data_IF_364589963127
#
_entry.id   IF_364589963127
#
_cell.length_a   1.000
_cell.length_b   1.000
_cell.length_c   1.000
_cell.angle_alpha   90.00
_cell.angle_beta   90.00
_cell.angle_gamma   90.00
#
_symmetry.space_group_name_H-M   'P 1'
#
loop_
_entity.id
_entity.type
_entity.pdbx_description
1 polymer ?
#
# COMPACT_ATOMS: atom_id res chain seq x y z
N UNK A 1 -4.27 9.10 6.00
CA UNK A 1 -3.95 8.07 5.58
C UNK A 1 -3.29 7.75 4.58
N UNK A 2 -2.40 6.82 4.51
CA UNK A 2 -1.33 6.84 3.24
C UNK A 2 -2.51 5.90 2.36
N UNK A 3 -2.17 6.19 0.88
CA UNK A 3 -2.42 6.04 -0.37
C UNK A 3 -2.56 5.02 -0.35
N UNK A 4 -3.62 3.61 -0.95
CA UNK A 4 -3.67 2.77 -1.07
C UNK A 4 -4.56 2.41 -2.57
N UNK A 5 -4.56 1.28 -3.40
CA UNK A 5 -5.33 0.80 -4.20
C UNK A 5 -5.92 -0.02 -3.77
N UNK A 6 -7.43 -0.57 -4.15
CA UNK A 6 -7.81 -1.67 -4.13
C UNK A 6 -9.04 -2.11 -4.97
N UNK A 7 -9.09 -3.09 -5.64
CA UNK A 7 -9.31 -3.02 -6.96
C UNK A 7 -9.66 -2.00 -8.10
N UNK A 8 -8.16 -1.38 -8.67
CA UNK A 8 -8.86 -0.14 -9.39
C UNK A 8 -8.59 1.43 -8.68
N UNK A 9 -9.52 0.97 -7.63
CA UNK A 9 -10.20 2.44 -6.74
C UNK A 9 -9.20 3.02 -5.59
N UNK A 10 -8.78 3.94 -5.56
CA UNK A 10 -7.41 4.57 -4.75
C UNK A 10 -8.00 5.02 -3.39
N UNK A 11 -7.89 4.81 -2.27
CA UNK A 11 -8.48 4.53 -1.29
C UNK A 11 -7.21 5.58 -0.17
N UNK A 12 -7.39 4.84 1.16
CA UNK A 12 -6.61 5.00 2.10
C UNK A 12 -6.17 4.21 3.24
N UNK A 13 -5.11 3.98 4.23
CA UNK A 13 -5.00 3.20 5.09
C UNK A 13 -5.68 4.08 6.41
N UNK A 14 -6.03 3.21 7.44
CA UNK A 14 -7.14 3.47 8.14
C UNK A 14 -6.04 2.89 9.88
N UNK A 15 -6.38 3.60 11.48
CA UNK A 15 -5.62 2.73 12.24
C UNK A 15 -4.29 3.08 12.26
N UNK A 16 -3.75 1.56 12.95
CA UNK A 16 -2.06 2.00 13.02
C UNK A 16 -1.94 0.65 12.30
N UNK A 17 -0.19 0.83 12.12
CA UNK A 17 0.14 -0.85 11.11
C UNK A 17 0.83 -1.66 12.11
N UNK A 18 0.18 -2.84 11.71
CA UNK A 18 0.96 -4.20 12.46
C UNK A 18 2.13 -4.95 11.89
N UNK A 19 2.47 -5.69 12.87
CA UNK A 19 3.94 -6.03 12.20
C UNK A 19 3.78 -6.84 10.77
N UNK A 20 2.65 -7.45 10.38
CA UNK A 20 1.96 -7.95 9.38
C UNK A 20 0.96 -7.68 8.51
N UNK A 21 0.22 -6.81 9.33
CA UNK A 21 -1.34 -6.56 8.60
C UNK A 21 -1.52 -4.88 8.86
N UNK A 22 -2.16 -4.44 7.70
CA UNK A 22 -2.70 -3.14 8.26
C UNK A 22 -4.26 -2.97 7.26
N UNK A 23 -4.73 -1.63 8.06
CA UNK A 23 -6.58 -1.46 7.94
C UNK A 23 -6.23 -0.77 6.19
N UNK A 24 -7.42 -0.96 5.74
CA UNK A 24 -7.81 0.61 4.22
C UNK A 24 -8.96 0.50 4.88
N UNK A 25 -9.45 1.50 4.41
CA UNK A 25 -10.72 1.67 4.11
C UNK A 25 -11.25 1.35 2.74
N UNK A 26 -12.60 0.69 3.48
CA UNK A 26 -12.90 -0.31 1.59
C UNK A 26 -14.44 0.61 1.62
N UNK A 27 -14.81 1.45 2.13
CA UNK A 27 -15.99 2.36 2.12
C UNK A 27 -16.52 2.80 -0.09
N UNK A 28 -15.29 3.11 -0.48
CA UNK A 28 -15.29 3.48 -1.97
C UNK A 28 -15.40 2.20 -3.06
N UNK A 29 -14.79 1.14 -2.17
CA UNK A 29 -14.85 -0.50 -2.96
C UNK A 29 -15.48 -1.13 -2.61
N UNK A 30 -17.05 -1.31 -3.29
CA UNK A 30 -18.14 -1.91 -2.45
C UNK A 30 -17.64 -3.91 -3.08
N UNK A 31 -17.07 -3.43 -4.27
CA UNK A 31 -16.74 -5.10 -5.20
C UNK A 31 -15.78 -5.98 -4.53
N UNK A 32 -14.38 -5.08 -3.31
CA UNK A 32 -13.66 -5.76 -2.87
C UNK A 32 -14.00 -6.53 -1.76
N UNK A 33 -13.54 -7.97 -1.73
CA UNK A 33 -13.60 -9.39 -1.30
C UNK A 33 -12.21 -9.77 -0.89
N UNK A 34 -12.55 -10.84 -0.42
CA UNK A 34 -11.37 -11.90 0.04
C UNK A 34 -10.38 -11.82 -1.18
N UNK A 35 -9.04 -11.82 -1.44
CA UNK A 35 -8.50 -12.28 -2.71
C UNK A 35 -7.99 -10.75 -3.66
N UNK A 36 -8.98 -10.25 -3.54
CA UNK A 36 -9.27 -9.04 -3.99
C UNK A 36 -7.28 -8.37 -4.51
N UNK A 37 -6.70 -7.81 -5.30
CA UNK A 37 -5.72 -7.41 -5.35
C UNK A 37 -5.34 -6.18 -4.76
N UNK A 38 -4.76 -5.78 -3.74
CA UNK A 38 -4.42 -4.21 -3.66
C UNK A 38 -2.82 -3.41 -3.90
N UNK A 39 -2.88 -2.68 -4.34
CA UNK A 39 -1.10 -1.72 -4.28
C UNK A 39 -1.26 -0.80 -3.46
N UNK A 40 -0.15 -1.04 -2.65
CA UNK A 40 0.58 -0.20 -1.85
C UNK A 40 1.39 1.25 -2.70
N UNK A 41 2.61 0.44 -3.29
CA UNK A 41 2.77 1.27 -4.17
C UNK A 41 3.57 0.63 -5.51
N UNK A 42 3.29 1.41 -6.83
CA UNK A 42 3.49 0.36 -8.12
C UNK A 42 3.30 1.40 -9.55
N UNK A 43 2.04 1.03 -10.30
CA UNK A 43 2.34 1.54 -11.22
C UNK A 43 1.29 2.72 -11.20
N UNK A 44 0.35 2.63 -10.47
CA UNK A 44 -1.09 3.93 -9.82
C UNK A 44 -0.68 4.86 -9.14
N UNK A 45 0.25 3.80 -7.86
CA UNK A 45 0.60 4.64 -6.49
C UNK A 45 2.15 4.49 -6.69
N UNK A 46 2.54 6.18 -6.91
CA UNK A 46 3.73 6.63 -6.61
C UNK A 46 4.34 6.54 -5.31
N UNK A 47 5.46 5.59 -5.41
CA UNK A 47 5.99 5.25 -3.98
C UNK A 47 6.60 6.92 -3.08
N UNK A 48 6.56 8.06 -3.92
CA UNK A 48 6.82 9.11 -3.44
C UNK A 48 5.81 9.66 -2.34
N UNK A 49 4.70 8.99 -3.55
CA UNK A 49 3.10 9.66 -2.39
C UNK A 49 2.97 9.12 -1.32
N UNK A 50 3.12 7.74 -1.32
CA UNK A 50 3.36 7.06 -0.43
C UNK A 50 4.17 7.82 0.91
N UNK A 51 5.65 7.89 0.43
CA UNK A 51 6.56 8.34 1.35
C UNK A 51 6.48 9.70 1.45
N UNK A 52 5.80 10.75 1.13
CA UNK A 52 4.79 11.74 1.86
C UNK A 52 3.64 11.62 2.75
N UNK A 53 2.96 10.77 2.72
CA UNK A 53 2.21 10.29 3.52
C UNK A 53 2.68 9.87 4.66
N UNK A 54 4.18 9.09 4.58
CA UNK A 54 4.67 8.61 6.26
C UNK A 54 5.50 9.56 6.36
N UNK A 55 5.93 10.26 6.11
CA UNK A 55 6.83 11.53 6.58
C UNK A 55 8.31 11.41 5.99
N UNK A 56 8.72 10.82 5.33
CA UNK A 56 9.77 9.86 4.69
C UNK A 56 9.90 10.19 3.10
N UNK A 57 10.98 9.45 2.54
CA UNK A 57 11.70 9.81 1.43
C UNK A 57 10.75 8.15 0.34
N UNK A 58 10.95 8.43 -0.74
CA UNK A 58 10.44 7.31 -1.41
C UNK A 58 12.11 6.13 -1.47
N UNK A 59 13.29 6.33 -1.38
CA UNK A 59 14.29 5.58 -1.42
C UNK A 59 14.64 4.73 -0.22
N UNK A 60 13.66 5.43 1.22
CA UNK A 60 13.77 4.59 2.35
C UNK A 60 12.76 3.21 2.24
N UNK A 61 11.49 3.96 1.86
CA UNK A 61 10.45 2.88 1.17
C UNK A 61 11.05 1.78 0.59
N UNK A 62 11.58 2.10 -0.68
CA UNK A 62 12.41 1.11 -1.44
C UNK A 62 13.45 0.13 -0.56
N UNK A 63 14.35 1.03 0.39
CA UNK A 63 15.10 0.22 0.08
C UNK A 63 14.92 -0.13 2.20
N UNK A 64 13.84 -0.29 2.17
CA UNK A 64 13.16 -0.89 4.13
C UNK A 64 12.30 -1.90 3.15
N UNK A 65 12.54 -2.17 2.20
CA UNK A 65 12.14 -3.81 2.05
C UNK A 65 12.21 -4.98 2.93
N UNK A 66 11.59 -5.96 3.83
CA UNK A 66 12.28 -6.64 4.35
C UNK A 66 12.24 -7.83 3.38
N UNK A 67 13.64 -8.45 3.86
CA UNK A 67 13.50 -9.74 3.79
C UNK A 67 12.28 -10.81 3.39
N UNK A 68 11.42 -10.93 4.07
CA UNK A 68 9.94 -11.62 3.80
C UNK A 68 9.47 -11.47 2.20
N UNK A 69 9.40 -10.13 2.19
CA UNK A 69 9.04 -10.04 0.65
C UNK A 69 9.17 -10.97 -0.51
N UNK A 70 9.12 -11.61 -1.38
CA UNK A 70 9.50 -12.21 -2.02
C UNK A 70 9.46 -10.77 -3.16
N UNK A 71 10.82 -11.47 -4.29
CA UNK A 71 11.22 -10.26 -5.37
C UNK A 71 11.12 -11.37 -6.51
N UNK A 72 10.17 -10.49 -7.47
CA UNK A 72 9.65 -11.93 -8.92
C UNK A 72 10.22 -10.94 -9.99
N UNK A 73 11.05 -11.65 -10.78
CA UNK A 73 11.81 -10.73 -11.95
C UNK A 73 10.87 -11.60 -12.94
N UNK A 74 9.82 -10.88 -13.73
CA UNK A 74 9.79 -11.06 -15.16
C UNK A 74 10.42 -11.40 -16.28
#
# INVERSE_FOLDING_TARGET
GTPVLVDGIRTRTVGTVSMDMLAVDLTPCPQAGIGTPVELWGKEIKVDDVASAAGTLGYELLCAVAPRVPFVTT
#
